data_IF_055368736619
#
_entry.id   IF_055368736619
#
_cell.length_a   1.000
_cell.length_b   1.000
_cell.length_c   1.000
_cell.angle_alpha   90.00
_cell.angle_beta   90.00
_cell.angle_gamma   90.00
#
_symmetry.space_group_name_H-M   'P 1'
#
loop_
_entity.id
_entity.type
_entity.pdbx_description
1 polymer ?
#
# COMPACT_ATOMS: atom_id res chain seq x y z
N UNK A 1 -19.25 -6.52 31.35
CA UNK A 1 -19.59 -7.14 29.94
C UNK A 1 -19.53 -6.31 28.92
N UNK A 2 -20.40 -6.04 28.19
CA UNK A 2 -21.36 -5.53 26.53
C UNK A 2 -20.53 -4.55 26.81
N UNK A 3 -20.12 -3.34 27.96
CA UNK A 3 -19.26 -2.17 27.68
C UNK A 3 -17.93 -2.43 27.32
N UNK A 4 -17.87 -3.38 28.30
CA UNK A 4 -16.16 -3.49 28.25
C UNK A 4 -15.75 -3.46 27.04
N UNK A 5 -16.62 -4.80 26.36
CA UNK A 5 -16.09 -5.05 24.72
C UNK A 5 -16.74 -4.10 23.89
N UNK A 6 -17.41 -2.75 23.98
CA UNK A 6 -17.77 -1.55 23.23
C UNK A 6 -16.36 -0.75 23.07
N UNK A 7 -16.51 -0.47 24.92
CA UNK A 7 -14.54 0.12 24.82
C UNK A 7 -14.13 -0.69 23.92
N UNK A 8 -13.74 -1.50 24.11
CA UNK A 8 -12.81 -2.15 23.76
C UNK A 8 -12.15 -2.40 22.58
N UNK A 9 -13.59 -2.28 21.53
CA UNK A 9 -13.48 -1.94 19.69
C UNK A 9 -13.51 -0.86 19.58
N UNK A 10 -14.15 0.58 20.57
CA UNK A 10 -13.66 1.44 20.25
C UNK A 10 -12.13 1.81 20.35
N UNK A 11 -11.56 1.66 20.72
CA UNK A 11 -10.52 1.54 20.87
C UNK A 11 -9.69 0.72 19.57
N UNK A 12 -9.67 -0.54 20.10
CA UNK A 12 -9.42 -1.38 19.12
C UNK A 12 -9.80 -1.18 17.86
N UNK A 13 -11.22 -1.09 16.96
CA UNK A 13 -11.44 -0.83 15.73
C UNK A 13 -10.65 -0.36 15.03
N UNK A 14 -9.96 1.28 15.91
CA UNK A 14 -9.53 2.48 14.57
C UNK A 14 -7.76 1.95 14.55
N UNK A 15 -7.41 0.96 15.75
CA UNK A 15 -5.59 0.62 15.42
C UNK A 15 -5.49 -0.30 14.55
N UNK A 16 -4.16 -0.80 13.57
CA UNK A 16 -3.72 -1.95 13.01
C UNK A 16 -3.84 -2.48 13.68
N UNK A 17 -3.66 -4.07 13.15
CA UNK A 17 -3.16 -5.01 13.82
C UNK A 17 -2.53 -6.14 12.90
N UNK A 18 -2.28 -6.92 13.73
CA UNK A 18 -1.06 -7.85 13.02
C UNK A 18 -1.35 -9.08 13.67
N UNK A 19 -1.12 -10.27 13.26
CA UNK A 19 -1.04 -11.83 14.14
C UNK A 19 0.19 -12.06 14.91
N UNK A 20 0.17 -12.75 15.93
CA UNK A 20 1.05 -12.50 17.62
C UNK A 20 2.30 -13.69 16.55
N UNK A 21 3.68 -13.18 16.91
CA UNK A 21 4.75 -13.69 16.09
C UNK A 21 4.90 -14.96 17.58
N UNK A 22 4.61 -15.49 17.89
CA UNK A 22 4.82 -16.39 18.88
C UNK A 22 3.48 -16.86 19.07
N UNK A 23 2.09 -18.13 18.58
CA UNK A 23 0.65 -18.22 19.15
C UNK A 23 1.05 -19.82 19.17
N UNK A 24 0.89 -20.16 20.25
CA UNK A 24 1.21 -21.33 21.09
C UNK A 24 0.22 -22.60 20.24
N UNK A 25 0.59 -23.74 19.96
CA UNK A 25 0.21 -24.82 18.83
C UNK A 25 -1.15 -25.19 19.65
N UNK A 26 -1.74 -25.55 20.65
CA UNK A 26 -3.06 -25.40 21.30
C UNK A 26 -3.51 -24.57 20.81
N UNK A 27 -3.10 -22.89 21.40
CA UNK A 27 -4.33 -22.41 20.89
C UNK A 27 -4.54 -22.07 19.12
N UNK A 28 -3.45 -22.62 18.44
CA UNK A 28 -3.70 -22.71 16.89
C UNK A 28 -5.22 -23.45 16.72
N UNK A 29 -4.87 -24.79 17.85
CA UNK A 29 -5.88 -25.72 17.54
C UNK A 29 -7.76 -25.57 17.86
N UNK A 30 -7.55 -24.73 18.79
CA UNK A 30 -8.49 -24.12 19.41
C UNK A 30 -9.79 -22.91 18.15
N UNK A 31 -8.40 -22.39 17.49
CA UNK A 31 -8.48 -21.43 16.55
C UNK A 31 -8.97 -22.48 14.99
N UNK A 32 -8.55 -23.71 14.86
CA UNK A 32 -8.84 -24.28 13.85
C UNK A 32 -10.33 -24.86 14.12
N UNK A 33 -10.45 -25.08 15.44
CA UNK A 33 -11.74 -26.08 15.69
C UNK A 33 -13.27 -25.16 15.40
N UNK A 34 -13.03 -23.30 15.61
CA UNK A 34 -13.96 -22.88 15.57
C UNK A 34 -14.04 -22.40 13.30
N UNK A 35 -14.86 -22.26 13.30
CA UNK A 35 -14.94 -22.24 11.59
C UNK A 35 -14.98 -20.36 11.67
N UNK A 36 -15.66 -20.42 12.43
CA UNK A 36 -15.25 -18.31 12.02
C UNK A 36 -13.74 -17.80 12.56
N UNK A 37 -13.77 -18.80 13.64
CA UNK A 37 -12.26 -17.99 14.14
C UNK A 37 -10.92 -18.51 12.91
N UNK A 38 -10.98 -19.86 12.61
CA UNK A 38 -10.21 -19.98 11.00
C UNK A 38 -10.50 -19.16 9.90
N UNK A 39 -11.62 -18.42 9.82
CA UNK A 39 -11.99 -18.54 8.82
C UNK A 39 -11.56 -16.97 9.16
N UNK A 40 -11.32 -16.21 10.21
CA UNK A 40 -10.76 -14.84 10.62
C UNK A 40 -9.28 -15.20 10.57
N UNK A 41 -8.88 -15.81 11.14
CA UNK A 41 -7.34 -16.29 10.85
C UNK A 41 -6.61 -16.26 9.61
N UNK A 42 -7.45 -16.92 8.79
CA UNK A 42 -6.82 -17.23 7.56
C UNK A 42 -7.08 -15.88 6.47
N UNK A 43 -7.98 -15.39 6.58
CA UNK A 43 -8.06 -13.63 6.39
C UNK A 43 -7.41 -13.02 6.88
N UNK A 44 -6.83 -13.44 7.99
CA UNK A 44 -5.69 -12.20 8.72
C UNK A 44 -4.42 -12.59 8.33
N UNK A 45 -3.78 -13.74 7.62
CA UNK A 45 -3.42 -13.99 6.76
C UNK A 45 -2.65 -13.50 5.44
N UNK A 46 -3.89 -13.59 4.52
CA UNK A 46 -4.06 -13.35 3.44
C UNK A 46 -3.48 -11.77 3.72
N UNK A 47 -4.52 -11.24 4.20
CA UNK A 47 -4.71 -9.92 4.23
C UNK A 47 -2.56 -9.11 4.75
N UNK A 48 -1.89 -10.14 5.16
CA UNK A 48 -0.80 -9.70 5.70
C UNK A 48 0.46 -10.37 5.19
N UNK A 49 -0.33 -11.31 3.90
CA UNK A 49 0.78 -10.83 2.64
C UNK A 49 0.55 -9.99 2.03
N UNK A 50 -0.22 -9.16 1.76
CA UNK A 50 0.10 -7.76 1.10
C UNK A 50 0.30 -6.43 1.44
N UNK A 51 -0.20 -6.54 2.99
CA UNK A 51 0.21 -5.33 3.98
C UNK A 51 0.76 -5.78 5.27
N UNK A 52 1.80 -4.94 5.90
CA UNK A 52 2.11 -5.83 7.03
C UNK A 52 1.08 -5.57 8.06
N UNK A 53 -0.05 -4.93 8.18
CA UNK A 53 -0.86 -4.85 9.36
C UNK A 53 -2.65 -4.70 8.59
N UNK A 54 -3.47 -5.10 9.26
CA UNK A 54 -4.84 -5.30 8.99
C UNK A 54 -5.56 -4.11 9.77
N UNK A 55 -7.04 -3.76 9.79
CA UNK A 55 -7.63 -3.19 10.22
C UNK A 55 -8.95 -4.04 10.37
N UNK A 56 -9.64 -4.18 11.54
CA UNK A 56 -10.87 -4.79 12.14
C UNK A 56 -12.00 -4.52 11.12
N UNK A 57 -11.98 -3.51 10.78
CA UNK A 57 -13.11 -2.71 9.89
C UNK A 57 -13.00 -3.68 8.48
N UNK A 58 -11.80 -3.94 7.85
CA UNK A 58 -11.30 -4.05 6.41
C UNK A 58 -11.77 -5.63 6.91
N UNK A 59 -11.37 -6.16 7.64
CA UNK A 59 -11.62 -7.70 7.80
C UNK A 59 -13.31 -7.97 7.64
N UNK A 60 -14.08 -7.08 8.37
CA UNK A 60 -15.68 -6.96 8.75
C UNK A 60 -15.95 -7.07 7.29
N UNK A 61 -16.02 -5.86 6.55
CA UNK A 61 -16.37 -6.39 5.62
C UNK A 61 -15.60 -7.39 4.09
N UNK A 62 -15.02 -8.19 4.41
CA UNK A 62 -14.43 -9.31 3.32
C UNK A 62 -15.05 -10.22 4.21
N UNK A 63 -15.46 -10.13 5.77
CA UNK A 63 -16.16 -11.39 5.83
C UNK A 63 -17.52 -11.58 5.70
N UNK A 64 -18.21 -10.49 5.88
CA UNK A 64 -19.26 -10.60 5.15
C UNK A 64 -19.38 -10.70 3.70
N UNK A 65 -18.65 -10.84 2.81
CA UNK A 65 -18.53 -11.20 1.59
C UNK A 65 -18.67 -13.00 1.20
N UNK A 66 -18.21 -13.48 2.20
CA UNK A 66 -17.69 -15.07 2.36
C UNK A 66 -18.61 -15.40 3.52
N UNK A 67 -18.97 -15.34 4.07
CA UNK A 67 -20.22 -15.70 5.03
C UNK A 67 -21.06 -15.09 5.53
N UNK A 68 -22.58 -15.40 5.69
CA UNK A 68 -23.36 -14.60 5.79
C UNK A 68 -24.01 -14.72 7.61
N UNK A 69 -22.95 -14.27 8.28
CA UNK A 69 -22.93 -13.87 9.49
C UNK A 69 -23.36 -13.17 10.19
N UNK A 70 -23.94 -12.75 11.04
CA UNK A 70 -24.14 -11.29 12.36
C UNK A 70 -23.05 -10.87 12.57
N UNK A 71 -22.83 -9.69 12.42
CA UNK A 71 -21.95 -8.94 13.06
C UNK A 71 -21.36 -8.89 14.19
N UNK A 72 -22.35 -9.19 15.37
CA UNK A 72 -21.64 -9.37 16.58
C UNK A 72 -21.25 -10.40 17.10
N UNK A 73 -21.77 -11.61 16.09
CA UNK A 73 -21.07 -12.67 16.72
C UNK A 73 -19.71 -12.38 15.41
N UNK A 74 -19.10 -11.64 14.89
CA UNK A 74 -17.68 -12.12 14.48
C UNK A 74 -16.81 -10.58 15.32
N UNK A 75 -17.70 -10.11 16.05
CA UNK A 75 -17.15 -9.07 16.75
C UNK A 75 -16.60 -9.86 17.90
N UNK A 76 -17.82 -10.80 18.18
CA UNK A 76 -17.19 -11.22 19.12
C UNK A 76 -15.89 -12.50 19.49
N UNK A 77 -16.27 -13.17 18.29
CA UNK A 77 -15.05 -14.07 18.43
C UNK A 77 -13.59 -13.25 18.08
N UNK A 78 -13.61 -12.07 17.16
CA UNK A 78 -12.54 -11.53 17.39
C UNK A 78 -12.03 -10.91 18.51
N UNK A 79 -12.82 -10.21 19.20
CA UNK A 79 -12.59 -10.10 20.38
C UNK A 79 -12.15 -11.47 21.49
N UNK A 80 -12.72 -12.62 21.16
CA UNK A 80 -11.63 -13.69 21.76
C UNK A 80 -10.40 -13.96 21.97
N UNK A 81 -10.38 -14.00 19.97
CA UNK A 81 -8.64 -13.56 19.44
C UNK A 81 -8.25 -12.77 19.81
N UNK A 82 -8.63 -11.52 20.53
CA UNK A 82 -7.60 -10.28 21.20
C UNK A 82 -7.20 -10.98 22.46
N UNK A 83 -8.00 -11.29 23.10
CA UNK A 83 -8.10 -11.87 24.46
C UNK A 83 -6.96 -12.90 24.61
N UNK A 84 -7.04 -13.65 23.55
CA UNK A 84 -5.64 -15.06 23.73
C UNK A 84 -4.60 -14.63 23.28
N UNK A 85 -4.19 -13.09 22.34
CA UNK A 85 -3.48 -12.59 22.10
C UNK A 85 -2.94 -13.26 20.87
N UNK A 86 -4.20 -14.29 19.97
CA UNK A 86 -3.64 -14.43 18.67
C UNK A 86 -3.51 -13.27 17.55
N UNK A 87 -4.31 -12.43 17.86
CA UNK A 87 -4.75 -11.06 17.17
C UNK A 87 -3.95 -10.10 17.91
N UNK A 88 -3.54 -9.01 17.70
CA UNK A 88 -2.44 -8.02 18.58
C UNK A 88 -2.45 -6.90 17.78
N UNK A 89 -2.40 -5.51 18.63
CA UNK A 89 -2.01 -4.81 18.08
C UNK A 89 -0.59 -4.40 17.74
N UNK A 90 -0.48 -4.03 16.14
CA UNK A 90 0.79 -3.77 15.86
C UNK A 90 1.57 -2.58 15.82
N UNK A 91 3.11 -3.10 16.65
CA UNK A 91 3.79 -2.12 17.53
C UNK A 91 3.94 -0.92 16.73
N UNK A 92 3.91 0.38 17.30
CA UNK A 92 4.08 1.43 16.70
C UNK A 92 5.29 1.87 15.92
N UNK A 93 6.53 1.00 16.50
CA UNK A 93 7.73 0.67 15.33
C UNK A 93 7.80 0.28 14.22
N UNK A 94 6.61 -0.82 14.08
CA UNK A 94 6.40 -1.94 13.00
C UNK A 94 5.48 -0.97 12.10
N UNK A 95 5.16 0.24 12.57
CA UNK A 95 4.12 1.25 11.99
C UNK A 95 5.43 2.19 11.21
N UNK A 96 6.08 2.79 11.98
CA UNK A 96 6.85 3.83 11.71
C UNK A 96 7.66 3.19 10.35
N UNK A 97 8.41 1.75 11.17
CA UNK A 97 8.94 1.66 9.48
C UNK A 97 9.03 0.92 8.74
N UNK A 98 7.38 1.07 8.55
CA UNK A 98 6.46 1.09 6.64
C UNK A 98 6.06 2.56 6.69
N UNK A 99 5.76 3.09 7.45
CA UNK A 99 5.71 4.77 6.81
C UNK A 99 7.09 5.32 6.57
N UNK A 100 8.22 4.93 6.59
CA UNK A 100 10.01 5.21 6.52
C UNK A 100 10.04 4.53 5.28
N UNK A 101 9.76 3.32 4.98
CA UNK A 101 9.81 2.33 4.06
C UNK A 101 9.01 2.65 2.85
N UNK A 102 7.66 2.99 2.76
CA UNK A 102 6.84 3.74 1.54
C UNK A 102 7.53 5.15 1.78
N UNK A 103 7.62 5.97 2.04
CA UNK A 103 8.58 7.20 2.38
C UNK A 103 9.75 7.03 1.34
N UNK A 104 10.52 6.45 1.59
CA UNK A 104 11.97 5.92 0.80
C UNK A 104 11.60 5.55 -0.37
N UNK A 105 10.71 4.89 -0.94
CA UNK A 105 10.11 4.10 -2.03
C UNK A 105 9.89 5.13 -2.99
N UNK A 106 9.21 6.57 -2.61
CA UNK A 106 8.06 7.54 -3.00
C UNK A 106 9.51 8.38 -3.54
N UNK A 107 10.05 8.67 -2.87
CA UNK A 107 11.44 9.48 -2.35
C UNK A 107 12.22 8.71 -4.00
N UNK A 108 12.70 7.14 -3.54
CA UNK A 108 13.09 6.52 -5.04
C UNK A 108 12.45 6.62 -6.76
N UNK A 109 11.02 6.95 -5.91
CA UNK A 109 10.46 7.65 -7.12
C UNK A 109 10.02 8.87 -7.84
N UNK A 110 10.28 10.21 -6.72
CA UNK A 110 11.11 11.41 -7.29
C UNK A 110 11.76 11.68 -7.42
N UNK A 111 12.87 10.55 -6.99
CA UNK A 111 14.36 11.02 -7.38
C UNK A 111 14.68 10.22 -8.90
N UNK A 112 14.10 8.78 -8.96
CA UNK A 112 13.80 8.64 -10.93
C UNK A 112 13.25 9.47 -11.56
N UNK A 113 11.88 10.29 -11.05
CA UNK A 113 11.26 11.49 -11.85
C UNK A 113 11.84 12.28 -12.12
N UNK A 114 12.69 13.12 -11.14
CA UNK A 114 13.59 14.38 -10.93
C UNK A 114 14.88 14.41 -11.97
N UNK A 115 15.49 13.17 -11.88
CA UNK A 115 16.36 12.62 -12.58
C UNK A 115 15.95 12.52 -14.44
N UNK A 116 14.54 12.79 -14.81
CA UNK A 116 14.03 12.77 -15.69
C UNK A 116 13.57 14.03 -16.48
N UNK A 117 13.02 15.11 -15.06
CA UNK A 117 12.28 16.42 -14.97
C UNK A 117 13.65 17.05 -15.81
N UNK A 118 15.08 17.09 -14.61
CA UNK A 118 16.18 17.30 -14.74
C UNK A 118 17.06 17.61 -16.35
N UNK A 119 16.56 16.19 -16.69
CA UNK A 119 17.01 15.95 -18.27
C UNK A 119 15.62 16.91 -19.01
N UNK A 120 14.59 17.51 -18.46
CA UNK A 120 13.85 17.76 -19.50
C UNK A 120 14.06 19.29 -19.16
N UNK A 121 14.32 19.74 -18.04
CA UNK A 121 14.00 21.23 -18.25
C UNK A 121 15.74 21.84 -17.95
N UNK A 122 16.85 20.57 -18.38
CA UNK A 122 17.66 21.49 -18.98
C UNK A 122 17.26 22.16 -20.42
N UNK A 123 16.57 22.29 -21.04
CA UNK A 123 16.20 23.35 -22.15
C UNK A 123 14.79 23.88 -21.23
N UNK A 124 14.83 25.06 -21.04
CA UNK A 124 13.96 26.22 -21.02
C UNK A 124 12.91 26.27 -21.78
N UNK A 125 11.86 25.81 -21.78
CA UNK A 125 10.70 26.00 -22.65
C UNK A 125 9.34 25.40 -22.32
N UNK A 126 9.22 25.11 -20.92
CA UNK A 126 7.71 24.79 -20.65
C UNK A 126 6.95 25.78 -20.23
N UNK A 127 7.30 26.84 -19.93
CA UNK A 127 6.40 27.96 -19.78
C UNK A 127 6.18 28.64 -21.64
N UNK A 128 7.32 28.60 -22.19
CA UNK A 128 6.95 28.87 -23.56
C UNK A 128 6.23 28.06 -24.35
N UNK A 129 6.17 26.53 -24.00
CA UNK A 129 5.35 25.77 -24.84
C UNK A 129 3.71 25.49 -24.22
N UNK A 130 3.70 26.38 -22.89
CA UNK A 130 2.34 26.79 -22.53
C UNK A 130 1.76 28.10 -22.92
N UNK A 131 2.59 28.83 -23.14
CA UNK A 131 1.91 30.07 -24.17
C UNK A 131 1.77 29.76 -25.41
N UNK A 132 2.31 29.41 -25.98
CA UNK A 132 1.61 28.07 -27.55
C UNK A 132 0.81 27.17 -27.25
N UNK A 133 0.66 26.75 -26.68
CA UNK A 133 -0.90 25.40 -26.51
C UNK A 133 -1.66 26.43 -26.17
N UNK A 134 -1.75 27.75 -25.37
CA UNK A 134 -3.11 28.77 -25.34
C UNK A 134 -3.41 29.40 -26.46
N UNK A 135 -2.75 29.68 -28.09
CA UNK A 135 -3.30 30.18 -28.81
C UNK A 135 -3.49 29.19 -30.15
N UNK A 136 -2.95 28.28 -29.64
CA UNK A 136 -2.93 26.96 -31.01
C UNK A 136 -4.67 26.22 -31.42
N UNK A 137 -5.13 25.70 -32.60
CA UNK A 137 -5.94 24.98 -32.44
C UNK A 137 -5.56 23.76 -31.97
N UNK A 138 -6.99 23.29 -31.19
CA UNK A 138 -6.83 21.87 -30.70
C UNK A 138 -5.80 20.67 -31.40
N UNK A 139 -6.25 20.22 -32.80
CA UNK A 139 -5.93 19.68 -33.91
C UNK A 139 -4.33 19.96 -33.92
N UNK A 140 -3.78 21.29 -33.91
CA UNK A 140 -2.34 21.54 -34.17
C UNK A 140 -1.45 21.00 -32.62
N UNK A 141 -1.76 21.49 -31.56
CA UNK A 141 -1.58 21.24 -30.28
C UNK A 141 -1.84 19.30 -30.31
N UNK A 142 -2.55 18.57 -30.26
CA UNK A 142 -2.44 17.42 -30.50
C UNK A 142 -0.99 16.48 -31.14
N UNK A 143 -0.79 17.50 -32.21
CA UNK A 143 0.11 17.17 -33.39
C UNK A 143 1.21 17.28 -32.38
N UNK A 144 1.70 18.41 -31.92
CA UNK A 144 2.99 19.04 -31.53
C UNK A 144 3.06 18.05 -30.46
N UNK A 145 1.92 17.83 -29.29
CA UNK A 145 2.21 17.15 -28.02
C UNK A 145 2.71 15.72 -28.46
N UNK A 146 2.54 14.89 -29.61
CA UNK A 146 2.66 13.49 -29.80
C UNK A 146 3.93 13.82 -30.37
N UNK A 147 4.50 14.60 -30.88
CA UNK A 147 5.66 14.69 -31.58
C UNK A 147 6.67 14.94 -30.20
N UNK A 148 6.52 15.59 -29.21
CA UNK A 148 7.51 16.08 -27.82
C UNK A 148 7.26 14.43 -27.39
N UNK A 149 5.99 14.24 -27.37
CA UNK A 149 6.25 13.05 -26.50
C UNK A 149 6.86 11.77 -26.94
N UNK A 150 6.93 11.69 -28.84
CA UNK A 150 8.23 10.77 -29.01
C UNK A 150 9.43 11.24 -29.04
N UNK A 151 10.21 12.41 -28.77
CA UNK A 151 10.95 12.59 -28.79
C UNK A 151 11.62 12.45 -27.62
N UNK A 152 10.65 12.89 -26.56
CA UNK A 152 10.86 12.32 -25.02
C UNK A 152 11.17 11.06 -24.93
N UNK A 153 10.33 9.92 -25.63
CA UNK A 153 10.66 8.25 -25.15
C UNK A 153 12.25 8.00 -25.85
N UNK A 154 12.39 8.55 -27.19
CA UNK A 154 13.80 8.27 -27.82
C UNK A 154 14.92 9.02 -26.68
N UNK A 155 15.08 9.83 -26.34
CA UNK A 155 15.81 10.58 -25.31
C UNK A 155 16.01 9.63 -23.97
N UNK A 156 14.98 9.31 -23.53
CA UNK A 156 14.65 8.54 -22.31
C UNK A 156 15.00 7.02 -22.50
N UNK A 157 15.53 6.49 -24.02
CA UNK A 157 16.31 5.40 -24.19
C UNK A 157 17.62 5.32 -24.48
N UNK A 158 17.96 6.80 -25.44
CA UNK A 158 19.08 6.90 -25.20
C UNK A 158 20.38 7.33 -24.05
N UNK A 159 19.04 8.37 -22.92
CA UNK A 159 19.86 8.08 -21.57
C UNK A 159 20.24 6.96 -20.93
N UNK A 160 18.75 5.93 -21.20
CA UNK A 160 19.46 4.54 -20.11
C UNK A 160 20.37 3.92 -20.86
N UNK A 161 20.43 3.61 -22.21
CA UNK A 161 21.80 3.50 -23.03
C UNK A 161 22.81 4.05 -22.42
N UNK A 162 22.96 5.18 -22.24
CA UNK A 162 24.24 6.16 -22.04
C UNK A 162 24.29 5.58 -20.25
N UNK A 163 23.71 5.74 -19.53
CA UNK A 163 23.44 4.99 -18.28
C UNK A 163 24.42 3.83 -18.09
N UNK A 164 24.20 2.32 -18.96
CA UNK A 164 24.20 1.26 -18.78
C UNK A 164 25.67 1.05 -19.88
N UNK A 165 25.93 1.67 -20.62
CA UNK A 165 27.50 2.39 -20.93
C UNK A 165 28.55 2.64 -19.86
N UNK A 166 27.81 3.62 -19.63
CA UNK A 166 28.77 3.85 -18.87
C UNK A 166 29.22 3.39 -17.13
N UNK A 167 27.97 2.48 -16.77
CA UNK A 167 28.45 1.55 -16.04
C UNK A 167 28.95 0.36 -16.93
N UNK A 168 29.07 -0.10 -17.40
CA UNK A 168 29.51 -0.92 -18.07
C UNK A 168 31.41 -0.83 -18.58
N UNK A 169 31.26 0.65 -18.97
CA UNK A 169 32.90 1.01 -18.88
C UNK A 169 34.05 1.66 -17.33
N UNK A 170 33.06 1.19 -16.61
CA UNK A 170 33.24 1.99 -14.96
C UNK A 170 33.69 0.27 -14.54
N UNK A 171 32.93 -0.59 -14.76
CA UNK A 171 33.48 -2.13 -14.59
C UNK A 171 34.86 -2.88 -15.16
#
# INVERSE_FOLDING_TARGET
>A
MINEIVESFNISLMFPMTLANSIPPYELEKVRRSLIQNAIYNLAKEMLAVKPFFFIYNMLNRLKKIVNIEDEVVLYEIHQLLERQVITLTPIEAIADNIESVQATDQKKEIKTSSISSIIMSDANIDELKDQLETMDEGSARKLIKEIMRKAKVAEKDSTYRVTLNEYNTA
#
